data_IF_653144246373
#
_entry.id   IF_653144246373
#
_cell.length_a   1.000
_cell.length_b   1.000
_cell.length_c   1.000
_cell.angle_alpha   90.00
_cell.angle_beta   90.00
_cell.angle_gamma   90.00
#
_symmetry.space_group_name_H-M   'P 1'
#
loop_
_entity.id
_entity.type
_entity.pdbx_description
1 polymer ?
#
# COMPACT_ATOMS: atom_id res chain seq x y z
N UNK A 1 -56.20 -2.20 -33.14
CA UNK A 1 -55.81 -0.89 -31.81
C UNK A 1 -54.70 -1.08 -30.94
N UNK A 2 -53.79 -1.50 -30.70
CA UNK A 2 -52.58 -1.79 -30.09
C UNK A 2 -51.23 -0.84 -30.61
N UNK A 3 -51.32 0.00 -29.49
CA UNK A 3 -50.07 0.77 -29.06
C UNK A 3 -49.07 0.36 -28.86
N UNK A 4 -48.04 0.61 -30.57
CA UNK A 4 -46.66 0.13 -30.50
C UNK A 4 -45.45 0.67 -29.42
N UNK A 5 -45.88 0.10 -27.94
CA UNK A 5 -44.93 0.25 -27.26
C UNK A 5 -43.53 0.44 -27.48
N UNK A 6 -42.72 1.74 -28.04
CA UNK A 6 -41.44 1.50 -28.40
C UNK A 6 -39.84 0.91 -27.48
N UNK A 7 -39.51 -0.18 -27.74
CA UNK A 7 -38.46 -0.36 -26.87
C UNK A 7 -37.91 0.34 -26.65
N UNK A 8 -37.18 1.54 -27.49
CA UNK A 8 -36.59 2.97 -26.86
C UNK A 8 -36.82 3.39 -25.62
N UNK A 9 -38.12 3.66 -25.52
CA UNK A 9 -38.79 4.17 -24.15
C UNK A 9 -38.37 3.96 -23.24
N UNK A 10 -38.98 2.11 -23.15
CA UNK A 10 -38.27 1.51 -22.13
C UNK A 10 -36.61 1.13 -21.46
N UNK A 11 -36.33 1.47 -22.66
CA UNK A 11 -34.62 1.37 -22.68
C UNK A 11 -34.00 3.22 -21.96
N UNK A 12 -34.84 3.83 -22.40
CA UNK A 12 -34.68 5.26 -21.43
C UNK A 12 -35.58 5.67 -20.29
N UNK A 13 -36.19 4.62 -19.95
CA UNK A 13 -37.12 4.53 -18.30
C UNK A 13 -35.77 3.74 -17.47
N UNK A 14 -35.06 2.98 -18.13
CA UNK A 14 -33.98 1.82 -17.35
C UNK A 14 -33.02 3.19 -17.13
N UNK A 15 -32.68 4.01 -17.52
CA UNK A 15 -31.33 4.52 -17.35
C UNK A 15 -31.76 6.15 -16.04
N UNK A 16 -32.80 5.75 -15.58
CA UNK A 16 -33.95 6.47 -14.53
C UNK A 16 -33.79 5.87 -12.97
N UNK A 17 -33.25 4.95 -13.33
CA UNK A 17 -33.67 4.05 -12.20
C UNK A 17 -32.22 3.11 -11.22
N UNK A 18 -31.56 3.33 -12.17
CA UNK A 18 -30.12 2.51 -11.38
C UNK A 18 -28.92 2.99 -11.94
N UNK A 19 -27.97 3.65 -12.35
CA UNK A 19 -26.95 4.34 -12.79
C UNK A 19 -25.80 3.54 -12.59
N UNK A 20 -26.08 2.67 -11.97
CA UNK A 20 -24.56 1.50 -11.54
C UNK A 20 -24.85 -0.05 -11.98
N UNK A 21 -26.42 0.30 -12.90
CA UNK A 21 -25.89 -0.96 -13.96
C UNK A 21 -25.33 -0.86 -15.59
N UNK A 22 -24.60 0.09 -15.34
CA UNK A 22 -23.71 0.65 -16.91
C UNK A 22 -22.14 0.90 -16.09
N UNK A 23 -21.79 1.30 -14.88
CA UNK A 23 -21.06 2.28 -14.66
C UNK A 23 -20.51 1.40 -12.93
N UNK A 24 -19.23 1.53 -12.92
CA UNK A 24 -18.50 0.83 -11.33
C UNK A 24 -18.89 1.55 -10.25
N UNK A 25 -20.00 1.55 -9.76
CA UNK A 25 -20.12 2.47 -8.39
C UNK A 25 -19.89 1.94 -7.27
N UNK A 26 -18.85 2.74 -6.75
CA UNK A 26 -17.74 2.11 -5.39
C UNK A 26 -17.85 2.99 -4.47
N UNK A 27 -17.59 2.60 -3.22
CA UNK A 27 -17.47 3.58 -1.91
C UNK A 27 -16.27 3.97 -2.50
N UNK A 28 -16.00 4.94 -2.42
CA UNK A 28 -14.76 6.08 -2.24
C UNK A 28 -14.44 6.60 -0.67
N UNK A 29 -13.67 6.41 0.07
CA UNK A 29 -13.33 7.61 1.14
C UNK A 29 -12.85 8.48 1.04
N UNK A 30 -13.22 9.70 1.66
CA UNK A 30 -12.79 10.83 1.28
C UNK A 30 -11.66 10.86 2.43
N UNK A 31 -10.96 11.97 2.84
CA UNK A 31 -9.22 12.53 3.44
C UNK A 31 -10.24 12.25 5.18
N UNK A 32 -8.94 11.81 5.88
CA UNK A 32 -9.51 11.75 7.16
C UNK A 32 -9.24 12.80 7.89
N UNK A 33 -10.21 13.46 9.04
CA UNK A 33 -10.23 15.15 9.84
C UNK A 33 -8.72 14.76 10.33
N UNK A 34 -8.91 15.68 10.91
CA UNK A 34 -8.15 16.10 12.50
C UNK A 34 -8.36 14.97 13.38
N UNK A 35 -7.41 14.80 14.06
CA UNK A 35 -7.69 13.61 15.30
C UNK A 35 -8.51 14.76 16.32
N UNK A 36 -9.44 14.02 16.98
CA UNK A 36 -10.32 14.82 17.86
C UNK A 36 -9.87 15.71 19.06
N UNK A 37 -8.37 14.99 19.34
CA UNK A 37 -7.69 15.44 20.44
C UNK A 37 -6.51 15.81 19.71
N UNK A 38 -5.62 17.13 20.51
CA UNK A 38 -4.45 17.75 20.25
C UNK A 38 -3.40 17.22 20.74
N UNK A 39 -3.38 16.03 21.98
CA UNK A 39 -2.57 15.30 22.00
C UNK A 39 -3.19 14.06 22.78
N UNK A 40 -2.21 12.95 23.39
CA UNK A 40 -2.84 11.37 23.65
C UNK A 40 -3.55 10.69 22.30
N UNK A 41 -4.56 9.44 22.49
CA UNK A 41 -5.03 8.45 21.76
C UNK A 41 -6.41 9.65 21.14
N UNK A 42 -6.99 9.96 20.35
CA UNK A 42 -8.14 10.33 19.70
C UNK A 42 -8.51 9.18 18.69
N UNK A 43 -9.64 10.08 18.10
CA UNK A 43 -10.37 9.64 16.61
C UNK A 43 -10.58 10.45 15.59
N UNK A 44 -9.99 9.99 14.41
CA UNK A 44 -10.45 10.52 12.74
C UNK A 44 -11.56 9.76 12.96
N UNK A 45 -12.41 11.11 11.71
CA UNK A 45 -13.61 10.41 11.45
C UNK A 45 -13.19 10.67 9.60
N UNK A 46 -14.07 10.06 8.69
CA UNK A 46 -14.08 10.52 7.53
C UNK A 46 -15.18 9.81 6.78
N UNK A 47 -15.62 11.01 5.61
CA UNK A 47 -16.88 10.43 5.05
C UNK A 47 -16.74 9.48 3.72
N UNK A 48 -17.04 8.77 3.58
CA UNK A 48 -17.63 7.62 2.93
C UNK A 48 -19.02 8.16 1.75
N UNK A 49 -18.26 8.22 0.67
CA UNK A 49 -19.43 8.69 -0.22
C UNK A 49 -19.42 7.33 -1.48
N UNK A 50 -21.03 7.00 -2.22
CA UNK A 50 -21.14 6.40 -3.53
C UNK A 50 -20.93 7.33 -4.22
N UNK A 51 -19.81 7.13 -5.21
CA UNK A 51 -19.25 7.58 -6.28
C UNK A 51 -18.96 6.77 -7.75
N UNK A 52 -20.26 7.68 -8.45
CA UNK A 52 -20.07 7.20 -10.13
C UNK A 52 -18.45 7.27 -10.71
N UNK A 53 -17.89 6.58 -11.82
CA UNK A 53 -17.52 7.72 -12.43
C UNK A 53 -18.39 7.20 -14.29
N UNK A 54 -18.40 8.38 -14.76
CA UNK A 54 -19.09 8.61 -16.04
C UNK A 54 -18.52 8.28 -17.33
N UNK A 55 -18.29 7.18 -17.74
CA UNK A 55 -16.86 7.15 -19.49
C UNK A 55 -17.56 8.21 -20.11
N UNK A 56 -18.59 8.53 -20.26
CA UNK A 56 -19.07 9.16 -21.41
C UNK A 56 -18.48 11.12 -21.21
N UNK A 57 -18.32 11.51 -19.81
CA UNK A 57 -18.21 12.89 -19.39
C UNK A 57 -16.59 12.88 -18.33
N UNK A 58 -16.15 11.70 -18.61
CA UNK A 58 -14.79 11.68 -17.45
C UNK A 58 -15.12 12.27 -16.25
N UNK A 59 -16.33 12.21 -15.65
CA UNK A 59 -16.78 13.13 -14.26
C UNK A 59 -17.11 11.86 -13.31
N UNK A 60 -16.80 12.51 -11.91
CA UNK A 60 -17.79 11.59 -10.87
C UNK A 60 -18.44 12.18 -10.19
N UNK A 61 -19.78 11.52 -9.64
CA UNK A 61 -21.11 12.26 -9.30
C UNK A 61 -21.38 11.24 -7.98
N UNK A 62 -21.24 11.79 -6.94
CA UNK A 62 -21.87 11.63 -5.73
C UNK A 62 -23.55 10.50 -5.99
N UNK A 63 -23.46 9.93 -5.36
CA UNK A 63 -24.86 8.91 -5.23
C UNK A 63 -25.58 8.45 -3.56
N UNK A 64 -26.42 8.61 -3.79
CA UNK A 64 -27.31 7.83 -2.57
C UNK A 64 -26.48 6.99 -1.72
N UNK A 65 -26.30 6.63 -0.80
CA UNK A 65 -25.32 5.71 -0.06
C UNK A 65 -25.85 3.98 -0.08
N UNK A 66 -27.38 4.09 -0.60
CA UNK A 66 -28.34 2.92 -0.89
C UNK A 66 -27.98 2.35 -2.13
N UNK A 67 -27.11 2.99 -3.04
CA UNK A 67 -26.86 2.49 -4.61
C UNK A 67 -25.41 1.77 -4.56
N UNK A 68 -24.90 2.24 -3.69
CA UNK A 68 -23.82 1.13 -3.64
C UNK A 68 -23.73 -0.31 -2.90
N UNK A 69 -23.61 -1.22 -3.30
CA UNK A 69 -23.87 -2.37 -3.00
C UNK A 69 -22.06 -2.99 -2.53
N UNK A 70 -22.15 -3.78 -1.09
CA UNK A 70 -20.77 -4.38 -0.89
C UNK A 70 -19.94 -3.68 0.46
N UNK A 71 -18.95 -4.06 1.01
CA UNK A 71 -17.83 -3.73 2.07
C UNK A 71 -17.94 -2.43 2.16
N UNK A 72 -18.79 -1.41 2.98
CA UNK A 72 -18.21 -0.13 3.29
C UNK A 72 -17.10 0.29 4.11
N UNK A 73 -16.18 1.12 3.55
CA UNK A 73 -14.88 0.90 4.49
C UNK A 73 -15.06 1.73 5.63
N UNK A 74 -14.28 1.88 6.68
CA UNK A 74 -14.43 2.26 8.21
C UNK A 74 -14.28 3.81 7.99
N UNK A 75 -15.71 4.72 8.98
CA UNK A 75 -15.59 5.72 8.66
C UNK A 75 -14.75 6.46 10.16
N UNK A 76 -14.75 5.49 10.88
CA UNK A 76 -13.63 6.05 11.84
C UNK A 76 -12.52 5.27 12.03
N UNK A 77 -11.28 5.82 12.82
CA UNK A 77 -9.86 5.12 13.14
C UNK A 77 -9.09 5.79 14.39
N UNK A 78 -8.73 4.98 14.85
CA UNK A 78 -7.91 5.83 15.46
C UNK A 78 -6.38 6.42 15.77
N UNK A 79 -6.32 7.59 16.40
CA UNK A 79 -5.31 8.15 15.82
C UNK A 79 -4.29 8.78 17.13
N UNK A 80 -3.23 9.29 16.99
CA UNK A 80 -2.09 9.48 18.42
C UNK A 80 -1.47 11.22 17.87
N UNK A 81 -2.26 12.16 18.60
CA UNK A 81 -1.85 13.26 18.65
C UNK A 81 -0.52 13.92 18.97
N UNK A 82 0.23 13.38 19.84
CA UNK A 82 1.14 13.07 20.62
C UNK A 82 1.70 13.31 22.01
N UNK A 83 2.24 13.65 22.89
CA UNK A 83 2.29 13.23 24.45
C UNK A 83 1.06 14.58 25.09
N UNK A 84 0.64 14.18 25.97
CA UNK A 84 -0.12 14.72 26.21
C UNK A 84 0.64 16.39 27.44
N UNK A 85 1.95 15.65 27.63
CA UNK A 85 2.57 16.96 28.71
C UNK A 85 3.18 17.41 27.88
N UNK A 86 2.44 19.02 28.15
CA UNK A 86 2.27 20.21 26.85
C UNK A 86 3.72 20.83 26.24
N UNK A 87 4.91 19.84 26.15
CA UNK A 87 5.66 20.17 25.68
C UNK A 87 5.18 19.89 24.15
N UNK A 88 4.13 21.10 23.96
CA UNK A 88 4.29 21.34 22.23
C UNK A 88 5.72 21.74 21.87
N UNK A 89 6.77 20.56 21.16
CA UNK A 89 7.57 21.74 20.77
C UNK A 89 7.49 22.74 20.04
N UNK A 90 7.81 23.95 20.28
CA UNK A 90 7.25 25.04 19.45
C UNK A 90 8.21 24.65 18.25
N UNK A 91 7.27 24.50 17.09
CA UNK A 91 8.53 24.19 16.14
C UNK A 91 8.38 25.52 15.80
N UNK A 92 9.95 26.06 15.64
CA UNK A 92 10.46 27.53 15.57
C UNK A 92 10.82 26.84 14.35
N UNK A 93 10.74 27.61 13.31
CA UNK A 93 10.92 27.36 11.69
C UNK A 93 12.29 27.74 11.24
N UNK A 94 13.14 28.30 13.02
CA UNK A 94 14.12 28.66 12.43
C UNK A 94 15.47 27.86 13.50
N UNK A 95 15.19 26.73 13.26
CA UNK A 95 16.07 25.74 14.20
C UNK A 95 15.82 24.28 13.90
N UNK A 96 15.40 23.76 12.20
CA UNK A 96 15.60 22.75 11.53
C UNK A 96 16.54 22.53 10.84
N UNK A 97 17.56 22.99 11.62
CA UNK A 97 19.18 22.47 11.31
C UNK A 97 19.78 21.65 12.10
N UNK A 98 20.40 20.42 11.76
CA UNK A 98 21.03 19.65 12.84
C UNK A 98 20.45 18.64 13.49
N UNK A 99 19.14 17.79 13.49
CA UNK A 99 18.67 16.79 14.20
C UNK A 99 17.87 15.81 13.23
N UNK A 100 17.75 16.07 12.07
CA UNK A 100 16.78 15.86 11.00
C UNK A 100 17.35 14.74 9.44
N UNK A 101 19.02 15.47 9.69
CA UNK A 101 19.72 15.72 8.13
C UNK A 101 20.37 14.05 9.03
N UNK A 102 20.69 13.40 9.58
CA UNK A 102 21.55 12.16 9.91
C UNK A 102 21.04 10.74 9.57
N UNK A 103 19.61 10.61 9.55
CA UNK A 103 18.80 9.03 9.42
C UNK A 103 18.70 9.10 8.13
N UNK A 104 18.56 10.24 7.46
CA UNK A 104 18.50 10.09 5.68
C UNK A 104 19.34 10.32 5.08
N UNK A 105 20.37 10.29 5.05
CA UNK A 105 21.34 10.13 4.46
C UNK A 105 21.83 8.58 4.15
N UNK A 106 21.73 8.28 5.35
CA UNK A 106 22.46 6.77 5.66
C UNK A 106 21.54 5.84 5.05
N UNK A 107 20.08 5.73 5.10
CA UNK A 107 19.31 5.04 4.65
C UNK A 107 19.45 4.97 3.05
N UNK A 108 19.65 6.23 2.43
CA UNK A 108 20.15 6.63 0.78
C UNK A 108 21.04 6.22 0.44
N UNK A 109 22.15 5.73 1.59
CA UNK A 109 23.58 5.36 0.63
C UNK A 109 23.70 3.65 0.72
N UNK A 110 23.11 2.81 1.88
CA UNK A 110 23.03 1.47 2.02
C UNK A 110 21.83 0.66 1.43
N UNK A 111 21.89 -0.81 1.17
CA UNK A 111 20.94 -1.44 0.59
C UNK A 111 21.42 -2.53 0.65
N UNK A 112 20.08 -3.34 0.85
CA UNK A 112 20.11 -4.73 0.50
C UNK A 112 20.44 -5.55 -1.05
N UNK A 113 21.61 -5.92 -1.23
CA UNK A 113 21.58 -6.61 -2.42
C UNK A 113 22.08 -8.28 -2.87
N UNK A 114 21.35 -9.15 -3.77
CA UNK A 114 21.72 -10.57 -3.42
C UNK A 114 23.11 -10.69 -4.12
N UNK A 115 24.08 -10.98 -3.77
CA UNK A 115 25.27 -11.55 -3.33
C UNK A 115 25.79 -12.92 -4.24
N UNK A 116 24.72 -13.87 -4.13
CA UNK A 116 24.13 -14.88 -4.84
C UNK A 116 23.41 -16.16 -4.21
N UNK A 117 24.30 -17.49 -4.08
CA UNK A 117 23.20 -18.54 -3.37
C UNK A 117 24.99 -19.56 -2.74
N UNK A 118 24.21 -19.58 -2.07
CA UNK A 118 24.88 -20.67 -0.98
C UNK A 118 25.09 -21.90 -1.62
N UNK A 119 26.19 -22.68 -1.40
CA UNK A 119 26.54 -24.39 -2.08
C UNK A 119 24.69 -25.03 -1.90
N UNK A 120 25.09 -26.03 -2.76
CA UNK A 120 23.68 -26.61 -2.66
C UNK A 120 24.14 -27.34 -1.57
N UNK A 121 22.81 -27.93 -1.14
CA UNK A 121 22.73 -28.72 0.46
C UNK A 121 23.12 -29.89 -0.18
N UNK A 122 22.52 -30.78 -1.61
CA UNK A 122 22.89 -32.01 -1.60
C UNK A 122 23.42 -32.42 -2.95
N UNK A 123 24.29 -32.25 -3.61
CA UNK A 123 25.42 -32.53 -4.54
C UNK A 123 24.53 -33.51 -5.87
N UNK A 124 23.60 -34.64 -5.72
CA UNK A 124 22.84 -35.15 -6.55
C UNK A 124 21.69 -35.22 -5.56
N UNK A 125 20.35 -35.67 -7.08
CA UNK A 125 19.34 -36.59 -6.39
C UNK A 125 18.30 -34.60 -5.80
N UNK A 126 18.64 -33.85 -6.26
CA UNK A 126 17.87 -32.78 -5.52
C UNK A 126 18.28 -31.76 -4.41
N UNK A 127 18.74 -30.62 -4.21
CA UNK A 127 18.87 -30.15 -3.01
C UNK A 127 18.48 -28.88 -3.27
N UNK A 128 18.49 -27.83 -1.93
CA UNK A 128 18.59 -26.78 -1.77
C UNK A 128 19.50 -25.71 -1.90
N UNK A 129 19.30 -24.58 -2.76
CA UNK A 129 20.41 -23.03 -2.16
C UNK A 129 19.30 -22.04 -1.61
N UNK A 130 20.41 -21.19 -0.80
CA UNK A 130 19.43 -20.52 0.03
C UNK A 130 20.03 -18.99 -0.85
N UNK A 131 20.01 -17.72 -1.24
CA UNK A 131 20.18 -16.66 -1.52
C UNK A 131 20.99 -15.69 -0.58
N UNK A 132 22.07 -15.27 -0.35
CA UNK A 132 22.73 -14.97 0.41
C UNK A 132 22.49 -13.43 -0.07
N UNK A 133 22.46 -12.65 0.53
CA UNK A 133 21.58 -11.39 1.05
C UNK A 133 22.91 -10.37 1.93
N UNK A 134 23.52 -9.55 1.30
CA UNK A 134 24.61 -8.57 1.99
C UNK A 134 23.79 -7.02 2.01
N UNK A 135 24.62 -6.30 3.05
CA UNK A 135 24.32 -4.77 2.70
C UNK A 135 25.62 -4.25 2.07
N UNK A 136 24.83 -3.15 1.03
CA UNK A 136 26.06 -3.02 0.10
C UNK A 136 26.03 -0.99 0.17
N UNK A 137 26.94 -0.42 -0.16
CA UNK A 137 26.86 0.83 -0.07
C UNK A 137 26.49 0.52 -1.76
N UNK A 138 25.67 1.74 -1.94
CA UNK A 138 25.38 1.97 -3.31
C UNK A 138 26.42 3.04 -4.35
N UNK A 139 27.20 3.42 -3.59
CA UNK A 139 27.79 4.27 -4.57
C UNK A 139 29.19 3.59 -5.03
N UNK A 140 29.94 2.75 -3.72
CA UNK A 140 30.94 1.84 -3.68
C UNK A 140 30.43 0.50 -4.38
N UNK A 141 29.48 -0.04 -4.00
CA UNK A 141 29.11 -1.47 -4.38
C UNK A 141 30.17 -2.18 -3.23
N UNK A 142 30.40 -1.65 -1.78
CA UNK A 142 31.79 -2.52 -0.88
C UNK A 142 30.41 -2.98 0.11
N UNK A 143 30.88 -3.76 0.61
CA UNK A 143 30.17 -3.98 1.73
C UNK A 143 30.40 -3.78 2.86
N UNK A 144 29.22 -3.00 2.95
CA UNK A 144 28.88 -2.69 4.55
C UNK A 144 28.10 -3.37 5.80
N UNK A 145 28.51 -2.87 7.26
CA UNK A 145 27.83 -3.40 8.30
C UNK A 145 26.25 -3.56 8.23
N UNK A 146 25.59 -4.67 8.79
CA UNK A 146 24.56 -5.05 8.64
C UNK A 146 23.35 -4.08 9.36
N UNK A 147 24.07 -3.65 10.23
CA UNK A 147 23.32 -2.25 11.18
C UNK A 147 23.20 -0.83 10.06
N UNK A 148 24.36 -0.70 9.04
CA UNK A 148 23.97 0.45 8.48
C UNK A 148 23.10 0.06 7.56
N UNK A 149 22.44 -0.90 6.84
CA UNK A 149 20.92 -0.98 6.06
C UNK A 149 19.72 -1.37 6.92
N UNK A 150 18.80 -0.59 6.62
CA UNK A 150 17.69 -0.76 7.57
C UNK A 150 17.19 -2.55 7.10
N UNK A 151 16.97 -3.18 8.64
CA UNK A 151 16.53 -4.01 9.09
C UNK A 151 15.50 -4.58 8.12
N UNK A 152 14.24 -3.83 8.93
CA UNK A 152 12.97 -3.73 7.85
C UNK A 152 13.37 -3.71 5.95
N UNK A 153 13.83 -3.49 5.30
CA UNK A 153 13.86 -3.67 3.90
C UNK A 153 14.30 -4.90 3.65
N UNK A 154 15.20 -5.71 4.64
CA UNK A 154 15.62 -6.91 3.78
C UNK A 154 14.83 -7.75 3.27
N UNK A 155 15.37 -8.06 2.26
CA UNK A 155 14.79 -9.12 1.05
C UNK A 155 14.55 -10.22 1.93
N UNK A 156 13.55 -11.46 1.18
CA UNK A 156 12.65 -12.25 1.77
C UNK A 156 13.48 -13.16 1.78
N UNK A 157 13.95 -14.47 2.27
CA UNK A 157 14.75 -15.66 2.07
C UNK A 157 14.27 -16.15 0.98
N UNK A 158 15.14 -16.35 -0.24
CA UNK A 158 15.15 -17.16 -0.80
C UNK A 158 15.51 -18.15 -1.12
N UNK A 159 14.41 -19.55 -1.60
CA UNK A 159 14.85 -20.72 -1.91
C UNK A 159 15.61 -21.26 -2.92
N UNK A 160 16.05 -21.71 -3.61
CA UNK A 160 16.09 -22.31 -5.27
C UNK A 160 16.26 -23.86 -4.73
N UNK A 161 16.22 -24.82 -5.61
CA UNK A 161 16.26 -26.19 -5.80
C UNK A 161 17.59 -25.99 -6.71
N UNK A 162 18.72 -27.06 -6.86
CA UNK A 162 19.91 -27.29 -7.33
C UNK A 162 20.34 -28.83 -7.33
N UNK A 163 20.85 -29.20 -8.17
CA UNK A 163 22.00 -30.53 -8.53
C UNK A 163 20.83 -31.61 -8.53
N UNK A 164 19.43 -31.73 -9.41
CA UNK A 164 18.18 -32.31 -9.49
C UNK A 164 18.80 -33.76 -10.63
N UNK A 165 20.01 -33.80 -10.65
CA UNK A 165 20.67 -34.66 -11.10
C UNK A 165 20.43 -36.21 -10.72
N UNK A 166 19.63 -37.40 -11.63
CA UNK A 166 20.14 -38.80 -10.00
C UNK A 166 20.84 -39.08 -9.64
N UNK A 167 21.80 -39.20 -8.57
CA UNK A 167 22.97 -39.68 -7.92
C UNK A 167 23.44 -41.07 -8.80
N UNK A 168 24.72 -41.34 -8.85
CA UNK A 168 25.34 -42.28 -9.27
C UNK A 168 25.21 -43.44 -8.53
N UNK A 169 24.62 -44.18 -9.35
CA UNK A 169 24.27 -45.98 -8.50
C UNK A 169 25.82 -46.17 -7.42
N UNK A 170 25.61 -46.96 -6.95
CA UNK A 170 26.25 -47.09 -5.45
C UNK A 170 26.48 -48.67 -5.68
#
# INVERSE_FOLDING_TARGET
MHPLTTPALYCLTLLILSPCLLADCRFIPEAWSACTVTCGMGTQVRVVKCQVLLSFSQSVADLPVDECEGPKPASQRACYAGPCNGEIPEFNPDSTDGLLGGLQELDELYDWEYEGFTKCSESCGGGVQEAVVSCLNKQTRELAEENLCVTSRRPPQLLKSCNLDPCPAR
#
